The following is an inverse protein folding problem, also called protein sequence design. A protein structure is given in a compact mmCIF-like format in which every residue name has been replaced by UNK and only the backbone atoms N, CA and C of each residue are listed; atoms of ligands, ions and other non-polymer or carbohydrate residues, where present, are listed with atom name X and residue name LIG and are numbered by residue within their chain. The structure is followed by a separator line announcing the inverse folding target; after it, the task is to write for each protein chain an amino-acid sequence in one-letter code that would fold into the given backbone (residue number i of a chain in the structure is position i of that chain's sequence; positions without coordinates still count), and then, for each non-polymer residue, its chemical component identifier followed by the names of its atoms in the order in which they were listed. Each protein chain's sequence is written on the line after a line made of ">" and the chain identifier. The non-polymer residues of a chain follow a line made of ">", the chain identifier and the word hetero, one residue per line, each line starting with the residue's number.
data_IF_907542931590
#
_entry.id   IF_907542931590
#
_cell.length_a   1.000
_cell.length_b   1.000
_cell.length_c   1.000
_cell.angle_alpha   90.00
_cell.angle_beta   90.00
_cell.angle_gamma   90.00
#
_symmetry.space_group_name_H-M   'P 1'
#
loop_
_entity.id
_entity.type
_entity.pdbx_description
1 polymer ?
2 non-polymer ?
3 non-polymer ?
4 water ?
#
# COMPACT_ATOMS: atom_id res chain seq x y z
N UNK A 5 -5.77 -19.60 -2.36
CA UNK A 5 -6.95 -20.01 -1.54
C UNK A 5 -7.93 -18.82 -1.43
N UNK A 6 -9.22 -19.12 -1.46
CA UNK A 6 -10.22 -18.16 -0.99
C UNK A 6 -9.90 -17.72 0.44
N UNK A 7 -9.53 -18.66 1.29
CA UNK A 7 -9.14 -18.39 2.65
C UNK A 7 -8.01 -17.37 2.75
N UNK A 8 -6.99 -17.55 1.92
CA UNK A 8 -5.86 -16.63 1.90
C UNK A 8 -6.27 -15.25 1.39
N UNK A 9 -7.12 -15.18 0.39
CA UNK A 9 -7.62 -13.90 -0.09
C UNK A 9 -8.48 -13.18 0.96
N UNK A 10 -9.22 -13.94 1.76
CA UNK A 10 -9.96 -13.32 2.87
C UNK A 10 -9.01 -12.74 3.90
N UNK A 11 -7.91 -13.44 4.20
CA UNK A 11 -6.92 -12.89 5.10
C UNK A 11 -6.33 -11.60 4.51
N UNK A 12 -6.02 -11.58 3.22
CA UNK A 12 -5.56 -10.37 2.57
C UNK A 12 -6.58 -9.24 2.68
N UNK A 13 -7.86 -9.55 2.45
CA UNK A 13 -8.88 -8.50 2.59
C UNK A 13 -8.96 -7.98 4.03
N UNK A 14 -8.78 -8.86 5.01
CA UNK A 14 -8.73 -8.42 6.41
C UNK A 14 -7.60 -7.46 6.68
N UNK A 15 -6.42 -7.78 6.16
CA UNK A 15 -5.26 -6.89 6.24
C UNK A 15 -5.59 -5.54 5.61
N UNK A 16 -6.14 -5.56 4.40
CA UNK A 16 -6.50 -4.33 3.71
C UNK A 16 -7.44 -3.46 4.53
N UNK A 17 -8.48 -4.09 5.07
CA UNK A 17 -9.41 -3.38 5.95
C UNK A 17 -8.68 -2.77 7.15
N UNK A 18 -7.78 -3.52 7.77
CA UNK A 18 -7.00 -2.96 8.87
C UNK A 18 -6.14 -1.77 8.43
N UNK A 19 -5.46 -1.87 7.29
CA UNK A 19 -4.63 -0.75 6.80
C UNK A 19 -5.44 0.53 6.58
N UNK A 20 -6.72 0.37 6.25
CA UNK A 20 -7.63 1.50 6.03
C UNK A 20 -8.41 1.93 7.26
N UNK A 21 -8.16 1.32 8.41
CA UNK A 21 -8.96 1.53 9.61
C UNK A 21 -8.46 2.72 10.42
N UNK A 22 -9.33 3.23 11.29
CA UNK A 22 -8.99 4.42 12.09
C UNK A 22 -7.76 4.22 12.96
N UNK A 23 -7.57 3.00 13.45
CA UNK A 23 -6.41 2.62 14.25
C UNK A 23 -5.08 3.13 13.66
N UNK A 24 -4.94 3.04 12.33
CA UNK A 24 -3.69 3.35 11.67
C UNK A 24 -3.71 4.63 10.85
N UNK A 25 -4.78 5.41 10.94
CA UNK A 25 -5.00 6.53 10.05
C UNK A 25 -3.93 7.61 10.16
N UNK A 26 -3.34 7.76 11.34
CA UNK A 26 -2.33 8.81 11.53
C UNK A 26 -1.11 8.65 10.62
N UNK A 27 -0.76 7.41 10.26
CA UNK A 27 0.36 7.13 9.36
C UNK A 27 -0.08 6.51 8.02
N UNK A 28 -1.31 6.03 7.90
CA UNK A 28 -1.77 5.40 6.63
C UNK A 28 -2.28 6.39 5.63
N UNK A 29 -2.72 7.56 6.09
CA UNK A 29 -3.48 8.46 5.22
C UNK A 29 -2.80 8.87 3.92
N UNK A 30 -1.46 9.06 3.88
CA UNK A 30 -0.84 9.42 2.58
C UNK A 30 -1.00 8.34 1.51
N UNK A 31 -1.30 7.11 1.94
CA UNK A 31 -1.41 5.93 1.06
C UNK A 31 -2.84 5.61 0.66
N UNK A 32 -3.81 6.44 1.05
CA UNK A 32 -5.22 6.15 0.79
C UNK A 32 -5.60 6.30 -0.67
N UNK A 33 -5.02 7.26 -1.35
CA UNK A 33 -5.38 7.59 -2.72
C UNK A 33 -4.13 7.71 -3.58
N UNK A 34 -4.28 7.63 -4.92
CA UNK A 34 -3.10 7.81 -5.77
C UNK A 34 -2.38 9.12 -5.50
N UNK A 35 -1.05 9.10 -5.56
CA UNK A 35 -0.27 10.33 -5.50
C UNK A 35 -0.72 11.25 -6.64
N UNK A 36 -1.16 12.46 -6.27
CA UNK A 36 -1.52 13.47 -7.26
C UNK A 36 -0.30 14.35 -7.47
N UNK A 37 0.54 13.93 -8.42
CA UNK A 37 1.86 14.52 -8.56
C UNK A 37 1.77 16.01 -8.87
N UNK A 38 0.92 16.35 -9.83
CA UNK A 38 0.74 17.74 -10.24
C UNK A 38 0.24 18.61 -9.09
N UNK A 39 -0.73 18.11 -8.34
CA UNK A 39 -1.25 18.85 -7.17
C UNK A 39 -0.18 19.12 -6.13
N UNK A 40 0.72 18.15 -5.93
CA UNK A 40 1.78 18.26 -4.94
C UNK A 40 3.04 18.95 -5.47
N UNK A 41 3.05 19.35 -6.75
CA UNK A 41 4.25 19.92 -7.36
C UNK A 41 5.38 18.96 -7.66
N UNK A 42 5.07 17.66 -7.71
CA UNK A 42 6.08 16.61 -7.88
C UNK A 42 6.14 16.23 -9.35
N UNK A 43 6.70 17.16 -10.14
CA UNK A 43 6.65 17.06 -11.59
C UNK A 43 7.60 16.02 -12.21
N UNK A 44 8.42 15.39 -11.35
CA UNK A 44 9.26 14.24 -11.72
C UNK A 44 8.72 12.88 -11.26
N UNK A 45 7.60 12.86 -10.54
CA UNK A 45 7.11 11.63 -9.91
C UNK A 45 6.91 10.53 -10.93
N UNK A 46 6.23 10.84 -12.03
CA UNK A 46 5.92 9.82 -13.03
C UNK A 46 7.07 9.48 -13.97
N UNK A 47 8.17 10.22 -13.89
CA UNK A 47 9.41 9.83 -14.54
C UNK A 47 10.21 8.86 -13.69
N UNK A 48 10.01 8.88 -12.38
CA UNK A 48 10.76 8.03 -11.44
C UNK A 48 9.98 6.76 -11.08
N UNK A 49 8.66 6.87 -10.96
CA UNK A 49 7.79 5.77 -10.55
C UNK A 49 7.05 5.26 -11.79
N UNK A 50 7.39 4.05 -12.21
CA UNK A 50 6.79 3.40 -13.40
C UNK A 50 5.38 2.90 -13.13
N UNK A 51 5.15 2.40 -11.91
CA UNK A 51 3.91 1.71 -11.56
C UNK A 51 3.36 2.26 -10.25
N UNK A 52 2.59 3.36 -10.32
CA UNK A 52 2.01 3.92 -9.10
C UNK A 52 1.08 2.92 -8.43
N UNK A 53 1.00 2.97 -7.11
CA UNK A 53 0.06 2.11 -6.39
C UNK A 53 -0.34 2.77 -5.09
N UNK A 54 -1.55 2.48 -4.63
CA UNK A 54 -2.08 3.08 -3.40
C UNK A 54 -3.19 2.17 -2.89
N UNK A 55 -3.63 2.39 -1.67
CA UNK A 55 -4.62 1.49 -1.07
C UNK A 55 -6.01 1.52 -1.71
N UNK A 56 -6.41 2.66 -2.28
CA UNK A 56 -7.71 2.69 -2.99
C UNK A 56 -7.68 1.80 -4.22
N UNK A 57 -6.54 1.74 -4.89
CA UNK A 57 -6.37 0.90 -6.07
C UNK A 57 -6.35 -0.58 -5.66
N UNK A 58 -5.68 -0.91 -4.55
CA UNK A 58 -5.68 -2.28 -4.01
C UNK A 58 -7.11 -2.69 -3.65
N UNK A 59 -7.87 -1.79 -3.04
CA UNK A 59 -9.26 -2.05 -2.68
C UNK A 59 -10.13 -2.29 -3.91
N UNK A 60 -9.99 -1.46 -4.94
CA UNK A 60 -10.77 -1.64 -6.17
C UNK A 60 -10.42 -2.98 -6.83
N UNK A 61 -9.14 -3.35 -6.86
CA UNK A 61 -8.71 -4.64 -7.40
C UNK A 61 -9.27 -5.80 -6.62
N UNK A 62 -9.28 -5.72 -5.29
CA UNK A 62 -9.89 -6.78 -4.47
C UNK A 62 -11.40 -6.89 -4.73
N UNK A 63 -12.08 -5.76 -4.78
CA UNK A 63 -13.54 -5.75 -5.03
C UNK A 63 -13.89 -6.33 -6.40
N UNK A 64 -13.05 -6.06 -7.39
CA UNK A 64 -13.24 -6.57 -8.76
C UNK A 64 -12.70 -7.99 -8.95
N UNK A 65 -12.22 -8.65 -7.89
CA UNK A 65 -11.72 -10.02 -7.96
C UNK A 65 -10.51 -10.13 -8.91
N UNK A 66 -9.70 -9.09 -8.95
CA UNK A 66 -8.51 -9.05 -9.80
C UNK A 66 -7.42 -9.95 -9.23
N UNK A 67 -7.23 -9.96 -7.91
CA UNK A 67 -6.17 -10.77 -7.32
C UNK A 67 -6.56 -12.23 -7.31
N UNK A 68 -5.68 -13.05 -7.86
CA UNK A 68 -5.94 -14.49 -7.92
C UNK A 68 -5.27 -15.21 -6.77
N UNK A 69 -4.32 -14.58 -6.08
CA UNK A 69 -3.69 -15.21 -4.96
C UNK A 69 -3.11 -14.15 -4.04
N UNK A 70 -2.74 -14.58 -2.85
CA UNK A 70 -2.21 -13.68 -1.83
C UNK A 70 -0.93 -13.00 -2.28
N UNK A 71 -0.05 -13.72 -2.96
CA UNK A 71 1.21 -13.11 -3.38
C UNK A 71 0.99 -11.95 -4.37
N UNK A 72 -0.04 -12.03 -5.21
CA UNK A 72 -0.33 -10.92 -6.13
C UNK A 72 -0.77 -9.66 -5.35
N UNK A 73 -1.65 -9.85 -4.36
CA UNK A 73 -2.04 -8.78 -3.46
C UNK A 73 -0.83 -8.20 -2.75
N UNK A 74 0.01 -9.05 -2.18
CA UNK A 74 1.19 -8.59 -1.44
C UNK A 74 2.13 -7.79 -2.33
N UNK A 75 2.29 -8.22 -3.58
CA UNK A 75 3.17 -7.50 -4.50
C UNK A 75 2.67 -6.07 -4.71
N UNK A 76 1.37 -5.83 -4.79
CA UNK A 76 0.88 -4.46 -4.94
C UNK A 76 1.10 -3.64 -3.68
N UNK A 77 0.85 -4.23 -2.50
CA UNK A 77 1.08 -3.49 -1.26
C UNK A 77 2.56 -3.12 -1.13
N UNK A 78 3.44 -4.07 -1.42
CA UNK A 78 4.87 -3.80 -1.33
C UNK A 78 5.35 -2.82 -2.39
N UNK A 79 4.75 -2.86 -3.58
CA UNK A 79 5.00 -1.88 -4.63
C UNK A 79 4.71 -0.46 -4.14
N UNK A 80 3.57 -0.28 -3.48
CA UNK A 80 3.21 0.99 -2.90
C UNK A 80 4.30 1.52 -1.94
N UNK A 81 4.79 0.66 -1.05
CA UNK A 81 5.84 1.07 -0.14
C UNK A 81 7.17 1.33 -0.86
N UNK A 82 7.54 0.44 -1.78
CA UNK A 82 8.77 0.62 -2.55
C UNK A 82 8.78 1.93 -3.33
N UNK A 83 7.65 2.33 -3.91
CA UNK A 83 7.57 3.60 -4.63
C UNK A 83 7.87 4.76 -3.69
N UNK A 84 7.36 4.69 -2.47
CA UNK A 84 7.63 5.71 -1.47
C UNK A 84 9.13 5.76 -1.12
N UNK A 85 9.75 4.59 -0.93
CA UNK A 85 11.18 4.54 -0.60
C UNK A 85 12.07 4.95 -1.76
N UNK A 86 11.60 4.75 -2.99
CA UNK A 86 12.36 5.14 -4.17
C UNK A 86 12.32 6.65 -4.36
N UNK A 87 11.15 7.25 -4.22
CA UNK A 87 10.98 8.66 -4.61
C UNK A 87 11.48 9.63 -3.54
N UNK A 88 11.23 9.32 -2.27
CA UNK A 88 11.46 10.28 -1.18
C UNK A 88 12.79 10.05 -0.49
N UNK A 89 13.47 11.13 -0.05
CA UNK A 89 14.65 10.94 0.79
C UNK A 89 14.30 10.14 2.04
N UNK A 90 15.23 9.29 2.52
CA UNK A 90 14.88 8.40 3.63
C UNK A 90 14.56 9.09 4.96
N UNK A 91 14.91 10.37 5.11
CA UNK A 91 14.54 11.15 6.30
C UNK A 91 13.20 11.89 6.23
N UNK A 92 12.47 11.74 5.12
CA UNK A 92 11.19 12.41 4.88
C UNK A 92 10.10 11.84 5.82
N UNK A 93 9.21 12.70 6.33
CA UNK A 93 8.11 12.26 7.19
C UNK A 93 7.28 11.12 6.58
N UNK A 94 7.00 11.18 5.29
CA UNK A 94 6.20 10.16 4.64
C UNK A 94 6.86 8.79 4.64
N UNK A 95 8.19 8.76 4.61
CA UNK A 95 8.93 7.50 4.68
C UNK A 95 8.80 6.89 6.08
N UNK A 96 8.82 7.72 7.12
CA UNK A 96 8.59 7.22 8.48
C UNK A 96 7.19 6.62 8.63
N UNK A 97 6.22 7.22 7.97
CA UNK A 97 4.85 6.72 7.98
C UNK A 97 4.77 5.41 7.21
N UNK A 98 5.40 5.33 6.04
CA UNK A 98 5.49 4.08 5.27
C UNK A 98 6.10 2.94 6.08
N UNK A 99 7.21 3.19 6.77
CA UNK A 99 7.85 2.13 7.55
C UNK A 99 6.90 1.58 8.61
N UNK A 100 6.17 2.46 9.28
CA UNK A 100 5.21 2.03 10.30
C UNK A 100 4.06 1.22 9.70
N UNK A 101 3.49 1.69 8.60
CA UNK A 101 2.40 0.94 7.96
C UNK A 101 2.90 -0.39 7.38
N UNK A 102 4.12 -0.41 6.84
CA UNK A 102 4.65 -1.66 6.33
C UNK A 102 4.88 -2.67 7.45
N UNK A 103 5.28 -2.21 8.63
CA UNK A 103 5.38 -3.11 9.79
C UNK A 103 4.03 -3.73 10.12
N UNK A 104 2.96 -2.95 10.13
CA UNK A 104 1.64 -3.49 10.35
C UNK A 104 1.35 -4.58 9.31
N UNK A 105 1.61 -4.26 8.05
CA UNK A 105 1.33 -5.18 6.96
C UNK A 105 2.13 -6.48 7.08
N UNK A 106 3.44 -6.36 7.26
CA UNK A 106 4.29 -7.55 7.22
C UNK A 106 4.02 -8.51 8.35
N UNK A 107 3.79 -7.98 9.54
CA UNK A 107 3.54 -8.88 10.66
C UNK A 107 2.21 -9.61 10.52
N UNK A 108 1.19 -8.96 9.98
CA UNK A 108 -0.07 -9.67 9.77
C UNK A 108 -0.06 -10.56 8.54
N UNK A 109 0.63 -10.13 7.48
CA UNK A 109 0.77 -10.99 6.30
C UNK A 109 1.46 -12.31 6.64
N UNK A 110 2.43 -12.27 7.55
CA UNK A 110 3.15 -13.47 7.98
C UNK A 110 2.25 -14.49 8.65
N UNK A 111 1.10 -14.05 9.19
CA UNK A 111 0.10 -14.95 9.81
C UNK A 111 -0.86 -15.59 8.80
N UNK A 112 -0.57 -15.48 7.50
CA UNK A 112 -1.35 -16.12 6.43
C UNK A 112 -1.73 -17.56 6.77
N UNK A 113 -3.02 -17.91 6.64
CA UNK A 113 -3.36 -19.33 6.82
C UNK A 113 -2.74 -20.18 5.70
N UNK A 114 -2.17 -21.33 6.04
CA UNK A 114 -1.62 -22.25 5.01
C UNK A 114 -1.54 -23.72 5.45
X LIG B 1 8.87 -5.33 9.50
X LIG B 1 9.14 -4.18 10.31
X LIG B 1 9.26 -5.08 8.06
X LIG B 1 8.47 -3.98 7.61
X LIG C 1 5.18 8.91 11.49
X LIG C 1 3.95 8.22 11.74
X LIG C 1 5.76 9.36 12.81
X LIG C 1 4.83 10.11 13.61
X LIG D 1 8.06 0.95 -9.88
X LIG D 1 6.95 1.81 -9.77
X LIG D 1 9.30 1.80 -9.69
X LIG D 1 9.51 2.63 -10.85
X LIG E 1 4.16 20.39 -15.52
X LIG E 1 3.93 21.80 -15.47
X LIG E 1 4.33 19.93 -16.97
X LIG E 1 3.10 20.10 -17.69
X LIG F 1 -8.08 12.50 -1.31
X LIG F 1 -6.94 13.43 -0.29
X LIG F 1 -7.37 14.18 0.81
X LIG F 1 -8.71 14.18 1.12
X LIG F 1 -9.62 14.91 0.29
X LIG F 1 -6.43 14.89 1.58
X LIG F 1 -5.07 14.86 1.25
X LIG F 1 -5.57 13.41 -0.60
X LIG F 1 -4.61 14.12 0.14
X LIG F 1 -3.27 13.98 -0.30
X LIG F 1 -2.14 14.68 0.51
X LIG F 1 -0.74 13.99 0.29
X LIG F 1 0.46 14.48 0.63
X LIG F 1 0.83 15.82 1.28
X LIG F 1 0.98 15.62 2.80
X LIG F 1 2.20 14.83 3.26
X LIG F 1 2.14 14.38 4.64
X LIG F 1 3.32 13.52 5.02
X LIG F 1 4.46 14.34 4.79
X LIG F 1 4.55 14.87 3.43
X LIG F 1 3.35 15.68 3.08
X LIG F 1 0.79 17.01 3.47
X LIG F 1 1.36 13.56 0.25
X LIG F 1 2.69 13.56 0.34
X LIG F 1 3.45 12.48 -0.11
X LIG F 1 -0.57 12.79 -0.27
X LIG F 1 0.74 12.52 -0.31
X LIG F 1 1.42 11.45 -0.79
X LIG F 1 2.83 11.39 -0.71
X LIG F 1 3.62 10.36 -1.14
X LIG F 1 4.68 10.50 -1.96
X LIG F 1 5.17 11.79 -2.62
X LIG F 1 5.31 9.32 -2.17
X LIG F 1 4.46 8.32 -1.34
X LIG F 1 3.51 9.06 -0.78
X LIG F 1 2.47 8.45 0.16
#
# INVERSE_FOLDING_TARGET
>A
SMGKLSEQLKHCNGILKELLSKKHAAYAWPFYKPVDASALGLHDYHDIIKHPMDLSTVKRKMENRDYRDAQEFAADVRLMFSNCYKYNPPDHDVVAMARKLQDVFEFRYAKMPD
>B hetero
1 EDO C1 O1 C2 O2
>C hetero
1 EDO C1 O1 C2 O2
>D hetero
1 EDO C1 O1 C2 O2
>E hetero
1 EDO C1 O1 C2 O2
>F hetero
1 2LO CL C16 C15 O C18 C14 C13 C17 C12 C11 C10 C9 N1 C19 C20 N2 C25 C24 O1 C23 C22 C21 C6 C5 C4 N C7 C8 C3 C2 C26 C27 O2 N3 C1 C
#
